data_IF_291823186185
#
_entry.id   IF_291823186185
#
_cell.length_a   1.000
_cell.length_b   1.000
_cell.length_c   1.000
_cell.angle_alpha   90.00
_cell.angle_beta   90.00
_cell.angle_gamma   90.00
#
_symmetry.space_group_name_H-M   'P 1'
#
loop_
_entity.id
_entity.type
_entity.pdbx_description
1 polymer ?
#
# COMPACT_ATOMS: atom_id res chain seq x y z
N UNK A 1 4.47 11.63 -6.84
CA UNK A 1 5.58 11.28 -7.76
C UNK A 1 7.03 12.17 -7.66
N UNK A 2 6.88 13.39 -7.81
CA UNK A 2 8.32 14.18 -7.32
C UNK A 2 9.23 13.45 -6.04
N UNK A 3 8.86 13.52 -5.05
CA UNK A 3 9.51 12.79 -4.16
C UNK A 3 9.93 11.68 -4.53
N UNK A 4 9.11 10.57 -4.81
CA UNK A 4 9.31 9.26 -5.88
C UNK A 4 10.52 9.30 -6.57
N UNK A 5 10.44 10.32 -7.68
CA UNK A 5 11.39 10.21 -8.59
C UNK A 5 12.92 11.14 -8.10
N UNK A 6 12.62 12.06 -6.90
CA UNK A 6 13.70 12.19 -6.20
C UNK A 6 14.37 11.33 -5.60
N UNK A 7 14.29 10.45 -4.72
CA UNK A 7 14.44 9.34 -4.36
C UNK A 7 15.10 8.46 -4.87
N UNK A 8 14.83 7.91 -6.33
CA UNK A 8 15.34 7.22 -7.26
C UNK A 8 16.13 7.66 -8.09
N UNK A 9 16.48 9.42 -8.16
CA UNK A 9 17.72 9.95 -8.54
C UNK A 9 18.65 9.94 -7.34
N UNK A 10 18.54 10.35 -6.17
CA UNK A 10 19.53 10.23 -4.70
C UNK A 10 20.12 8.66 -4.79
N UNK A 11 19.34 7.58 -5.56
CA UNK A 11 19.88 6.15 -5.05
C UNK A 11 20.56 5.62 -6.44
N UNK A 12 20.86 6.81 -7.25
CA UNK A 12 21.37 6.97 -8.38
C UNK A 12 20.98 6.26 -9.53
N UNK A 13 19.59 6.14 -9.28
CA UNK A 13 18.83 5.86 -10.90
C UNK A 13 18.54 7.10 -11.50
N UNK A 14 18.22 6.59 -13.11
CA UNK A 14 17.45 7.80 -13.57
C UNK A 14 16.21 7.48 -14.80
N UNK A 15 15.29 7.96 -13.92
CA UNK A 15 13.38 7.33 -14.86
C UNK A 15 13.51 8.19 -15.48
N UNK A 16 12.77 8.18 -16.61
CA UNK A 16 12.07 8.85 -17.74
C UNK A 16 10.81 9.13 -16.77
N UNK A 17 10.55 10.24 -16.85
CA UNK A 17 8.90 10.85 -16.57
C UNK A 17 7.85 11.05 -16.92
N UNK A 18 7.20 10.19 -17.06
CA UNK A 18 6.07 10.24 -17.78
C UNK A 18 5.00 11.01 -16.85
N UNK A 19 4.20 11.73 -18.19
CA UNK A 19 2.83 12.23 -17.61
C UNK A 19 2.02 12.79 -18.68
N UNK A 20 1.06 13.98 -18.08
CA UNK A 20 0.18 14.31 -19.35
C UNK A 20 0.52 16.19 -19.38
N UNK A 21 1.03 16.60 -18.63
CA UNK A 21 1.44 17.94 -18.36
C UNK A 21 3.22 18.29 -18.83
N UNK A 22 3.18 18.72 -20.22
CA UNK A 22 4.90 18.67 -20.35
C UNK A 22 5.56 19.77 -19.13
N UNK A 23 4.81 20.87 -19.11
CA UNK A 23 5.67 21.94 -18.14
C UNK A 23 5.57 21.12 -16.69
N UNK A 24 5.02 20.77 -16.08
CA UNK A 24 5.22 20.06 -14.87
C UNK A 24 6.29 18.77 -14.88
N UNK A 25 6.33 18.19 -16.19
CA UNK A 25 7.38 17.14 -16.36
C UNK A 25 9.01 18.05 -16.12
N UNK A 26 8.89 18.68 -17.07
CA UNK A 26 10.11 19.33 -17.44
C UNK A 26 10.56 20.24 -16.18
N UNK A 27 9.44 20.84 -15.63
CA UNK A 27 10.01 21.98 -14.20
C UNK A 27 10.66 20.93 -13.06
N UNK A 28 10.06 19.16 -13.23
CA UNK A 28 10.25 18.20 -11.95
C UNK A 28 11.78 18.11 -12.43
N UNK A 29 11.72 17.87 -13.67
CA UNK A 29 13.42 17.38 -14.10
C UNK A 29 14.96 18.46 -14.23
N UNK A 30 14.04 19.57 -14.49
CA UNK A 30 14.94 20.66 -14.30
C UNK A 30 15.69 20.78 -12.77
N UNK A 31 14.54 20.64 -11.73
CA UNK A 31 14.72 20.61 -10.63
C UNK A 31 15.77 20.05 -9.81
N UNK A 32 15.21 18.56 -10.26
CA UNK A 32 16.07 17.05 -10.29
C UNK A 32 17.33 17.37 -10.10
N UNK A 33 17.70 17.61 -11.66
CA UNK A 33 19.06 18.02 -12.51
C UNK A 33 20.08 19.20 -11.53
N UNK A 34 19.44 19.98 -10.94
CA UNK A 34 20.08 21.17 -10.38
C UNK A 34 20.16 20.35 -8.79
N UNK A 35 19.44 19.82 -8.32
CA UNK A 35 19.71 19.20 -6.89
C UNK A 35 20.51 18.20 -6.49
N UNK A 36 20.64 17.38 -8.25
CA UNK A 36 21.54 16.26 -8.21
C UNK A 36 22.74 16.67 -8.60
N UNK A 37 22.67 17.83 -9.14
CA UNK A 37 23.81 18.09 -9.83
C UNK A 37 24.60 17.27 -11.15
N UNK A 38 23.56 16.00 -11.69
CA UNK A 38 23.66 15.24 -12.94
C UNK A 38 22.80 15.76 -14.14
N UNK A 39 22.80 15.68 -14.77
CA UNK A 39 22.28 15.90 -16.48
C UNK A 39 20.25 15.39 -16.12
N UNK A 40 19.72 16.47 -16.80
CA UNK A 40 18.14 16.64 -17.01
C UNK A 40 17.90 15.10 -17.08
N UNK A 41 16.58 14.82 -16.14
CA UNK A 41 16.05 13.35 -16.47
C UNK A 41 15.03 13.55 -18.11
N UNK A 42 15.11 12.49 -18.88
CA UNK A 42 14.19 12.31 -20.16
C UNK A 42 12.57 12.67 -19.48
N UNK A 43 11.77 13.29 -20.07
CA UNK A 43 10.36 13.14 -20.02
C UNK A 43 9.66 12.78 -20.95
N UNK A 44 8.42 12.01 -20.92
CA UNK A 44 7.09 11.50 -21.87
C UNK A 44 6.20 12.00 -21.43
N UNK A 45 5.56 12.16 -22.73
CA UNK A 45 3.85 12.52 -22.67
C UNK A 45 3.28 10.90 -22.58
N UNK A 46 2.60 10.60 -21.55
CA UNK A 46 1.72 9.85 -21.23
C UNK A 46 0.59 10.37 -20.64
N UNK A 47 -0.77 10.17 -20.97
CA UNK A 47 -1.95 9.88 -20.37
C UNK A 47 -2.32 8.63 -19.95
N UNK A 48 -3.40 8.48 -19.03
CA UNK A 48 -3.99 7.69 -18.15
C UNK A 48 -5.55 7.55 -18.78
N UNK A 49 -6.11 7.88 -19.98
CA UNK A 49 -7.34 7.59 -20.72
C UNK A 49 -7.18 6.19 -21.11
N UNK A 50 -6.18 5.35 -21.29
CA UNK A 50 -5.95 4.36 -21.33
C UNK A 50 -4.72 3.85 -21.77
N UNK A 51 -4.30 2.12 -21.71
CA UNK A 51 -3.01 1.55 -21.65
C UNK A 51 -1.98 2.00 -22.58
N UNK A 52 -2.16 2.28 -23.71
CA UNK A 52 -1.49 2.45 -25.03
C UNK A 52 -0.46 3.80 -24.60
N UNK A 53 -0.98 4.59 -24.65
CA UNK A 53 0.45 5.30 -24.31
C UNK A 53 1.30 5.19 -23.33
N UNK A 54 1.16 4.77 -22.18
CA UNK A 54 2.19 4.37 -21.13
C UNK A 54 2.81 2.98 -21.78
N UNK A 55 2.26 2.00 -22.67
CA UNK A 55 2.61 0.78 -23.36
C UNK A 55 3.56 0.58 -24.27
N UNK A 56 3.63 1.71 -25.01
CA UNK A 56 4.63 2.44 -26.10
C UNK A 56 5.87 2.81 -25.32
N UNK A 57 5.93 3.36 -24.20
CA UNK A 57 7.44 3.43 -23.25
C UNK A 57 7.76 2.47 -22.79
N UNK A 58 7.40 1.11 -23.05
CA UNK A 58 7.44 -0.15 -21.99
C UNK A 58 8.06 -1.21 -22.45
N UNK A 59 8.98 -1.96 -22.03
CA UNK A 59 9.54 -3.17 -22.91
C UNK A 59 9.06 -3.85 -22.00
N UNK A 60 9.51 -5.46 -21.84
CA UNK A 60 9.65 -6.56 -21.22
C UNK A 60 10.39 -6.55 -19.62
N UNK A 61 10.29 -6.11 -18.85
CA UNK A 61 11.50 -6.24 -18.02
C UNK A 61 11.07 -4.68 -17.31
N UNK A 62 10.94 -3.91 -17.75
CA UNK A 62 11.17 -2.70 -17.66
C UNK A 62 10.33 -2.76 -15.74
N UNK A 63 10.46 -1.26 -15.46
CA UNK A 63 10.03 -0.84 -14.08
C UNK A 63 8.98 0.48 -14.50
N UNK A 64 7.52 0.21 -14.23
CA UNK A 64 7.18 1.13 -13.99
C UNK A 64 6.57 1.60 -12.42
N UNK A 65 6.68 2.51 -11.89
CA UNK A 65 6.22 3.23 -10.83
C UNK A 65 4.88 4.06 -10.83
N UNK A 66 3.83 3.66 -10.66
CA UNK A 66 2.14 4.77 -10.90
C UNK A 66 2.33 5.21 -9.66
N UNK A 67 2.56 6.60 -9.19
CA UNK A 67 2.20 7.99 -8.22
C UNK A 67 1.00 8.64 -8.14
N UNK A 68 0.14 8.09 -9.72
CA UNK A 68 -0.95 9.09 -9.72
C UNK A 68 -1.87 8.32 -9.90
N UNK A 69 -3.32 8.98 -8.75
CA UNK A 69 -4.00 8.77 -8.16
C UNK A 69 -5.43 9.84 -8.59
N UNK A 70 -6.28 9.27 -8.05
CA UNK A 70 -7.21 7.86 -7.33
C UNK A 70 -6.94 6.73 -8.44
N UNK A 71 -6.43 5.85 -7.42
CA UNK A 71 -5.91 4.47 -8.51
C UNK A 71 -7.22 4.06 -9.13
N UNK A 72 -8.34 4.09 -8.27
CA UNK A 72 -9.66 3.75 -8.50
C UNK A 72 -9.77 3.97 -10.02
N UNK A 73 -9.95 5.28 -10.49
CA UNK A 73 -10.07 6.15 -11.43
C UNK A 73 -9.74 6.05 -12.44
N UNK A 74 -8.19 5.73 -12.68
CA UNK A 74 -7.04 6.31 -13.48
C UNK A 74 -5.87 5.33 -13.33
N UNK A 75 -5.71 4.42 -12.62
CA UNK A 75 -4.57 3.52 -12.23
C UNK A 75 -4.75 1.54 -12.62
N UNK A 76 -6.19 1.57 -13.79
CA UNK A 76 -6.26 0.62 -14.59
C UNK A 76 -5.28 0.79 -15.67
N UNK A 77 -5.12 2.14 -16.41
CA UNK A 77 -4.80 2.19 -17.23
C UNK A 77 -2.99 2.13 -17.47
N UNK A 78 -2.15 2.16 -16.11
CA UNK A 78 -0.69 2.03 -15.97
C UNK A 78 -0.83 0.78 -15.61
N UNK A 79 -1.48 -0.43 -14.83
CA UNK A 79 -1.45 -1.88 -14.44
C UNK A 79 -1.29 -2.41 -15.61
N UNK A 80 -2.56 -1.84 -16.37
CA UNK A 80 -2.71 -2.52 -17.61
C UNK A 80 -1.38 -2.54 -19.14
N UNK A 81 -0.94 -1.28 -18.92
CA UNK A 81 0.16 -1.49 -19.58
C UNK A 81 1.12 -1.85 -19.44
N UNK A 82 1.40 -2.59 -17.75
CA UNK A 82 2.54 -3.31 -17.45
C UNK A 82 2.68 -4.52 -17.74
N UNK A 83 1.24 -4.70 -17.63
CA UNK A 83 0.99 -6.42 -17.94
C UNK A 83 1.08 -6.69 -19.18
N UNK A 84 0.53 -5.56 -20.54
CA UNK A 84 0.51 -6.08 -21.65
C UNK A 84 2.01 -5.65 -21.86
N UNK A 85 3.17 -5.20 -21.38
CA UNK A 85 4.56 -5.25 -21.55
C UNK A 85 5.53 -6.46 -21.11
N UNK A 86 4.33 -7.12 -20.07
CA UNK A 86 5.25 -8.20 -19.27
C UNK A 86 6.29 -7.62 -18.41
N UNK A 87 5.95 -6.09 -18.03
CA UNK A 87 6.85 -4.96 -17.26
C UNK A 87 6.66 -5.69 -15.45
N UNK A 88 7.38 -4.88 -14.46
CA UNK A 88 7.13 -4.57 -13.35
C UNK A 88 6.63 -3.82 -12.96
N UNK A 89 5.42 -3.60 -12.76
CA UNK A 89 4.74 -2.51 -11.62
C UNK A 89 4.47 -1.95 -10.68
N UNK A 90 4.90 -1.20 -9.48
CA UNK A 90 4.48 -0.52 -8.65
C UNK A 90 3.49 0.19 -8.62
N UNK A 91 2.76 0.63 -7.41
CA UNK A 91 2.02 2.03 -7.10
C UNK A 91 1.92 2.04 -5.38
N UNK A 92 0.83 2.83 -5.18
CA UNK A 92 1.42 3.62 -3.95
C UNK A 92 -0.21 4.40 -3.63
N UNK A 93 -1.04 3.37 -4.14
CA UNK A 93 -2.31 3.30 -3.87
C UNK A 93 -2.33 3.00 -2.24
N UNK A 94 -3.44 3.53 -1.67
CA UNK A 94 -4.25 3.16 -0.46
C UNK A 94 -5.86 2.62 -0.42
N UNK A 95 -6.15 2.55 -2.13
CA UNK A 95 -7.54 1.79 -2.29
C UNK A 95 -7.96 0.55 -2.73
N UNK A 96 -8.63 -0.12 -1.25
CA UNK A 96 -8.54 -1.56 -1.61
C UNK A 96 -9.74 -1.89 -2.68
N UNK A 97 -10.27 -1.37 -3.19
CA UNK A 97 -10.94 -1.62 -4.13
C UNK A 97 -9.80 -1.94 -5.69
N UNK A 98 -8.80 -0.95 -5.88
CA UNK A 98 -7.82 -0.84 -6.61
C UNK A 98 -7.27 -1.98 -6.33
N UNK A 99 -6.25 -2.20 -5.05
CA UNK A 99 -5.57 -3.18 -4.30
C UNK A 99 -6.29 -4.77 -4.94
N UNK A 100 -7.42 -4.72 -4.78
CA UNK A 100 -8.63 -5.89 -5.05
C UNK A 100 -8.34 -6.31 -6.88
N UNK A 101 -8.86 -5.26 -7.65
CA UNK A 101 -8.84 -5.60 -9.38
C UNK A 101 -7.46 -6.01 -9.56
N UNK A 102 -6.24 -5.24 -8.69
CA UNK A 102 -5.28 -5.91 -8.92
C UNK A 102 -4.47 -7.38 -8.99
N UNK A 103 -4.83 -7.61 -7.82
CA UNK A 103 -4.76 -9.42 -7.04
C UNK A 103 -5.41 -10.07 -8.38
N UNK A 104 -7.17 -10.10 -8.15
CA UNK A 104 -8.24 -10.89 -8.96
C UNK A 104 -8.20 -10.85 -10.57
N UNK A 105 -8.07 -9.33 -10.96
CA UNK A 105 -8.33 -9.12 -12.71
C UNK A 105 -7.10 -9.29 -13.04
N UNK A 106 -5.78 -8.52 -12.78
CA UNK A 106 -4.60 -8.26 -13.77
C UNK A 106 -3.70 -9.36 -12.96
N UNK A 107 -3.61 -9.75 -12.06
CA UNK A 107 -2.67 -11.11 -11.58
C UNK A 107 -2.56 -11.83 -11.92
N UNK A 108 -3.76 -12.88 -12.58
CA UNK A 108 -3.92 -13.96 -13.56
C UNK A 108 -3.26 -13.60 -15.34
N UNK A 109 -3.63 -12.37 -15.22
CA UNK A 109 -3.30 -12.10 -16.90
C UNK A 109 -1.64 -11.47 -16.44
N UNK A 110 -1.09 -11.26 -15.48
CA UNK A 110 0.25 -11.06 -15.35
C UNK A 110 1.39 -12.27 -15.67
N UNK A 111 0.67 -13.70 -14.96
CA UNK A 111 1.23 -14.60 -14.88
C UNK A 111 1.44 -14.96 -16.11
N UNK A 112 0.26 -14.99 -16.88
CA UNK A 112 0.33 -15.02 -18.58
C UNK A 112 1.80 -14.46 -19.32
N UNK A 113 1.66 -13.33 -19.10
CA UNK A 113 2.65 -12.35 -19.59
C UNK A 113 3.93 -12.29 -19.39
N UNK A 114 4.38 -12.77 -17.98
CA UNK A 114 5.82 -12.69 -17.40
C UNK A 114 5.89 -11.71 -16.63
N UNK A 115 4.72 -10.41 -16.64
CA UNK A 115 4.69 -9.22 -15.89
C UNK A 115 4.80 -9.73 -14.13
N UNK A 116 5.00 -8.74 -13.33
CA UNK A 116 5.13 -8.48 -11.95
C UNK A 116 4.46 -7.30 -11.59
N UNK A 117 3.52 -7.44 -10.82
CA UNK A 117 2.33 -6.78 -10.22
C UNK A 117 2.70 -6.27 -8.61
N UNK A 118 3.09 -5.23 -7.99
CA UNK A 118 3.43 -4.76 -6.40
C UNK A 118 2.47 -3.39 -6.21
N UNK A 119 1.11 -4.08 -5.96
CA UNK A 119 0.20 -2.74 -5.94
C UNK A 119 0.58 -2.39 -4.16
N UNK A 120 0.12 -1.48 -3.76
CA UNK A 120 0.20 -0.52 -2.58
C UNK A 120 1.71 -0.68 -2.14
N UNK A 121 2.25 -0.81 -2.62
CA UNK A 121 4.20 -0.87 -2.33
C UNK A 121 4.49 1.05 -1.61
N UNK A 122 3.70 1.45 -0.38
CA UNK A 122 4.07 2.44 0.61
C UNK A 122 3.63 2.21 1.52
N UNK A 123 3.24 3.48 2.13
CA UNK A 123 3.26 3.69 3.77
C UNK A 123 1.78 2.48 3.32
N UNK A 124 0.98 2.73 3.02
CA UNK A 124 -0.08 1.55 3.10
C UNK A 124 0.49 0.66 1.68
N UNK A 125 1.02 -0.39 1.51
CA UNK A 125 0.54 -1.24 3.14
C UNK A 125 2.18 -1.99 3.16
N UNK A 126 3.15 -1.21 2.43
CA UNK A 126 4.55 -2.70 2.96
C UNK A 126 4.71 -2.83 4.57
N UNK A 127 4.65 -1.70 5.51
CA UNK A 127 4.89 -1.61 6.73
C UNK A 127 3.75 -3.08 7.39
N UNK A 128 3.01 -3.54 7.29
CA UNK A 128 2.13 -3.72 7.82
C UNK A 128 2.17 -5.40 7.14
N UNK A 129 2.54 -5.63 6.27
CA UNK A 129 2.79 -6.89 5.30
C UNK A 129 4.60 -7.47 5.76
N UNK A 130 5.40 -6.51 6.14
CA UNK A 130 6.21 -6.59 6.98
C UNK A 130 6.14 -7.11 8.71
N UNK A 131 5.07 -5.91 9.15
CA UNK A 131 4.69 -6.21 10.59
C UNK A 131 4.34 -7.93 10.60
N UNK A 132 3.30 -8.52 9.96
CA UNK A 132 2.45 -9.41 9.77
C UNK A 132 3.66 -10.42 9.64
N UNK A 133 4.03 -10.34 8.84
CA UNK A 133 4.76 -11.52 8.23
C UNK A 133 6.52 -12.31 9.39
N UNK A 134 6.69 -10.59 10.02
CA UNK A 134 7.76 -11.34 11.41
C UNK A 134 6.82 -11.82 12.44
N UNK A 135 5.50 -11.24 12.54
CA UNK A 135 4.81 -11.80 13.92
C UNK A 135 4.11 -12.89 13.55
N UNK A 136 3.93 -13.53 12.31
CA UNK A 136 3.62 -15.19 11.76
C UNK A 136 4.86 -15.56 12.03
N UNK A 137 6.20 -15.49 11.62
CA UNK A 137 7.61 -15.87 12.10
C UNK A 137 7.75 -16.19 12.92
N UNK A 138 7.45 -15.04 14.28
CA UNK A 138 7.63 -14.77 15.48
C UNK A 138 6.88 -16.28 16.52
N UNK A 139 5.29 -16.13 15.92
CA UNK A 139 4.45 -16.99 16.50
C UNK A 139 4.50 -18.39 15.89
N UNK A 140 5.48 -19.08 15.60
CA UNK A 140 5.60 -20.25 14.88
C UNK A 140 4.21 -21.20 14.21
N UNK A 141 4.43 -22.10 14.09
CA UNK A 141 3.65 -22.66 13.08
C UNK A 141 1.82 -22.78 13.59
N UNK A 142 1.48 -22.62 15.24
CA UNK A 142 0.55 -22.62 15.73
C UNK A 142 -0.59 -21.36 15.55
N UNK A 143 0.24 -20.47 14.89
CA UNK A 143 -0.42 -19.17 14.21
C UNK A 143 -1.49 -19.02 12.89
N UNK A 144 -2.84 -18.94 13.21
CA UNK A 144 -3.82 -19.32 12.26
C UNK A 144 -4.54 -17.62 12.01
N UNK A 145 -4.11 -16.74 12.41
CA UNK A 145 -4.86 -15.29 12.60
C UNK A 145 -3.67 -14.58 12.92
N UNK A 146 -3.87 -13.16 12.05
CA UNK A 146 -3.19 -12.18 12.19
C UNK A 146 -3.83 -10.83 11.96
N UNK A 147 -3.81 -10.12 12.61
CA UNK A 147 -4.28 -8.50 13.05
C UNK A 147 -2.96 -7.53 12.56
N UNK A 148 -3.27 -6.76 11.98
CA UNK A 148 -2.61 -5.20 11.56
C UNK A 148 -3.38 -3.92 12.11
N UNK A 149 -2.33 -3.32 12.60
CA UNK A 149 -3.18 -2.04 13.30
C UNK A 149 -1.88 -0.63 12.74
N UNK A 150 -2.73 0.41 12.27
CA UNK A 150 -1.99 1.23 11.37
C UNK A 150 -2.58 2.63 12.33
N UNK A 151 -1.35 3.24 12.93
CA UNK A 151 -1.50 4.16 13.57
C UNK A 151 -0.65 5.81 13.55
N UNK A 152 -1.02 6.90 12.96
CA UNK A 152 -0.05 8.00 12.76
C UNK A 152 -0.57 9.21 13.70
N UNK A 153 0.53 9.70 14.46
CA UNK A 153 0.10 10.21 15.69
C UNK A 153 0.92 11.59 15.06
N UNK A 154 0.51 13.00 15.67
CA UNK A 154 0.80 14.68 15.04
C UNK A 154 -0.41 14.79 14.13
N UNK A 155 0.05 16.25 13.51
CA UNK A 155 -0.96 16.56 13.07
C UNK A 155 -1.42 16.61 11.66
N UNK A 156 -2.10 15.09 10.78
CA UNK A 156 -2.23 14.89 10.16
C UNK A 156 -3.17 15.28 8.89
N UNK A 157 -4.09 16.78 9.50
CA UNK A 157 -4.50 17.43 8.73
C UNK A 157 -3.87 18.49 7.30
N UNK A 158 -2.75 19.08 8.08
CA UNK A 158 -2.08 20.58 7.29
C UNK A 158 -1.05 19.87 6.39
N UNK A 159 -1.19 17.97 6.64
CA UNK A 159 0.18 17.46 5.66
C UNK A 159 -0.09 16.55 4.51
N UNK A 160 -1.67 16.16 4.74
CA UNK A 160 -2.35 15.31 3.59
C UNK A 160 -1.91 16.08 2.37
N UNK A 161 -1.81 14.98 1.25
CA UNK A 161 -1.68 15.25 -0.22
C UNK A 161 -3.44 15.16 -0.48
N UNK A 162 -3.84 16.28 -1.65
CA UNK A 162 -4.95 16.36 -1.80
C UNK A 162 -5.33 14.77 -2.37
N UNK A 163 -4.50 14.54 -3.00
CA UNK A 163 -5.23 12.59 -3.44
C UNK A 163 -5.26 12.06 -2.11
N UNK A 164 -4.68 11.91 -1.01
CA UNK A 164 -4.88 11.10 0.14
C UNK A 164 -6.00 11.30 0.86
N UNK A 165 -7.00 12.46 0.90
CA UNK A 165 -7.39 13.41 1.58
C UNK A 165 -9.15 12.87 0.55
N UNK A 166 -8.71 12.91 -0.82
CA UNK A 166 -9.85 12.37 -2.06
C UNK A 166 -9.93 11.34 -1.83
N UNK A 167 -8.79 10.04 -1.40
CA UNK A 167 -8.81 8.78 -1.70
C UNK A 167 -9.37 8.54 -0.10
N UNK A 168 -9.43 8.75 1.01
CA UNK A 168 -10.05 8.66 2.14
C UNK A 168 -11.22 9.40 2.43
N UNK A 169 -11.44 9.63 1.91
CA UNK A 169 -13.54 10.52 1.05
C UNK A 169 -14.15 9.10 0.55
N UNK A 170 -13.18 8.82 0.05
CA UNK A 170 -13.99 7.87 -1.22
C UNK A 170 -13.70 6.29 -0.47
N UNK A 171 -12.81 5.21 0.20
CA UNK A 171 -12.74 4.57 0.41
C UNK A 171 -14.28 3.99 1.69
N UNK A 172 -14.69 5.30 2.37
CA UNK A 172 -16.10 4.94 2.92
C UNK A 172 -17.30 4.46 2.35
N UNK A 173 -17.40 4.82 0.90
CA UNK A 173 -18.20 4.22 0.37
C UNK A 173 -18.06 3.66 -0.88
N UNK A 174 -17.34 2.65 -0.65
CA UNK A 174 -16.84 1.34 -1.78
C UNK A 174 -16.73 0.38 -0.93
N UNK A 175 -17.60 -0.67 -1.16
CA UNK A 175 -16.87 -2.00 -0.99
C UNK A 175 -15.74 -2.23 -0.23
N UNK A 176 -15.39 -2.96 1.25
CA UNK A 176 -14.29 -3.27 1.30
C UNK A 176 -14.16 -4.89 1.05
N UNK A 177 -12.98 -5.46 1.87
CA UNK A 177 -12.80 -6.79 1.38
C UNK A 177 -12.28 -7.56 3.12
N UNK A 178 -12.29 -8.72 3.20
CA UNK A 178 -11.52 -9.24 4.44
C UNK A 178 -10.85 -10.53 4.13
N UNK A 179 -9.70 -11.17 4.37
CA UNK A 179 -9.79 -12.60 4.29
C UNK A 179 -9.98 -13.00 5.87
N UNK A 180 -11.38 -13.78 5.59
CA UNK A 180 -12.22 -15.07 6.54
C UNK A 180 -12.19 -16.06 6.02
N UNK A 181 -11.64 -17.05 7.38
CA UNK A 181 -12.43 -18.43 7.10
C UNK A 181 -11.33 -19.02 5.72
N UNK A 182 -10.32 -18.63 5.67
CA UNK A 182 -9.43 -19.28 4.20
C UNK A 182 -9.72 -18.33 2.63
N UNK A 183 -10.65 -17.13 2.72
CA UNK A 183 -10.86 -16.52 1.18
C UNK A 183 -10.94 -15.12 1.75
N UNK A 184 -11.01 -15.00 0.48
CA UNK A 184 -11.46 -13.33 0.38
C UNK A 184 -13.15 -13.15 0.59
N UNK A 185 -13.47 -12.32 1.35
CA UNK A 185 -14.70 -11.87 1.42
C UNK A 185 -15.06 -10.15 1.03
N UNK A 186 -16.46 -10.03 0.76
CA UNK A 186 -17.08 -9.01 0.55
C UNK A 186 -17.25 -8.13 1.93
N UNK A 187 -17.14 -7.32 2.49
CA UNK A 187 -17.19 -6.47 3.64
C UNK A 187 -17.24 -5.00 4.10
N UNK A 188 -18.15 -4.15 4.53
CA UNK A 188 -18.39 -2.76 4.45
C UNK A 188 -16.65 -2.70 4.97
N UNK A 189 -16.42 -1.61 4.58
CA UNK A 189 -15.52 -0.93 4.92
C UNK A 189 -15.75 -0.09 6.70
N UNK A 190 -15.14 -0.37 7.42
CA UNK A 190 -15.18 0.17 9.20
C UNK A 190 -16.06 -1.31 9.28
N UNK A 191 -16.56 -2.28 9.01
CA UNK A 191 -17.14 -3.08 9.51
C UNK A 191 -17.15 -3.55 10.98
N UNK A 192 -15.93 -3.29 11.49
CA UNK A 192 -14.88 -3.52 12.85
C UNK A 192 -14.20 -2.75 13.74
N UNK A 193 -14.53 -2.69 15.05
CA UNK A 193 -13.44 -1.57 15.83
C UNK A 193 -12.80 -2.45 16.76
N UNK A 194 -11.73 -2.32 16.77
CA UNK A 194 -10.56 -2.97 18.17
C UNK A 194 -10.20 -2.19 18.28
N UNK A 195 -8.66 -2.55 19.05
CA UNK A 195 -8.33 -1.77 19.97
C UNK A 195 -6.69 -2.44 20.15
N UNK A 196 -5.52 -1.27 20.33
CA UNK A 196 -4.24 -2.09 19.64
C UNK A 196 -3.74 -1.30 21.11
N UNK A 197 -2.92 -1.77 21.67
CA UNK A 197 -2.16 -1.05 23.20
C UNK A 197 -0.45 -0.42 22.21
N UNK A 198 -0.40 0.67 22.57
CA UNK A 198 0.78 1.58 21.54
C UNK A 198 1.01 2.65 22.82
N UNK A 199 2.72 2.31 23.94
CA UNK A 199 3.09 3.09 24.29
C UNK A 199 2.07 3.01 25.80
N UNK A 200 1.75 1.84 25.99
CA UNK A 200 0.88 1.38 27.31
C UNK A 200 -0.51 2.19 27.26
N UNK A 201 -1.07 2.53 26.08
CA UNK A 201 -2.51 3.26 25.65
C UNK A 201 -3.40 2.27 24.86
N UNK A 202 -4.72 1.97 25.06
CA UNK A 202 -5.49 1.47 23.93
C UNK A 202 -5.55 2.40 22.77
N UNK A 203 -5.34 2.15 21.74
CA UNK A 203 -5.96 3.01 20.60
C UNK A 203 -6.68 2.10 19.42
N UNK A 204 -8.10 3.33 19.36
CA UNK A 204 -9.03 2.10 18.82
C UNK A 204 -8.56 2.58 17.12
N UNK A 205 -9.30 1.08 16.57
CA UNK A 205 -8.85 1.37 15.10
C UNK A 205 -10.11 0.46 14.26
N UNK A 206 -10.39 0.87 12.86
CA UNK A 206 -11.71 0.52 12.26
C UNK A 206 -11.03 -0.65 11.34
N UNK A 207 -11.64 -1.40 10.85
CA UNK A 207 -11.52 -2.66 9.86
C UNK A 207 -11.15 -1.95 8.43
N UNK A 208 -10.39 -2.10 7.03
CA UNK A 208 -10.29 -1.95 6.24
C UNK A 208 -9.59 -2.65 5.31
N UNK A 209 -9.90 -3.33 3.72
CA UNK A 209 -9.33 -4.14 3.15
C UNK A 209 -7.92 -3.69 2.89
N UNK A 210 -6.83 -4.40 1.89
CA UNK A 210 -5.43 -4.06 2.03
C UNK A 210 -4.78 -5.14 1.57
N UNK A 211 -3.86 -4.96 1.17
CA UNK A 211 -2.95 -5.96 0.33
C UNK A 211 -2.49 -7.23 1.38
N UNK A 212 -2.39 -6.73 3.00
CA UNK A 212 -2.24 -7.90 3.95
C UNK A 212 -3.01 -9.09 3.44
N UNK A 213 -4.13 -8.84 2.83
CA UNK A 213 -5.40 -9.60 3.17
C UNK A 213 -5.10 -11.05 1.91
N UNK A 214 -4.41 -10.53 0.85
CA UNK A 214 -4.10 -10.99 -0.38
C UNK A 214 -2.62 -11.93 -0.23
N UNK A 215 -1.50 -11.09 0.54
CA UNK A 215 0.02 -11.02 0.56
C UNK A 215 0.01 -12.57 1.92
N UNK A 216 -0.37 -11.92 3.12
CA UNK A 216 0.11 -12.72 4.33
C UNK A 216 -0.88 -14.25 3.82
N UNK A 217 -1.91 -14.57 4.22
CA UNK A 217 -2.56 -15.52 3.41
C UNK A 217 -1.57 -16.66 2.32
N UNK A 218 -0.31 -16.83 1.59
CA UNK A 218 0.20 -16.88 0.53
C UNK A 218 1.36 -16.98 1.46
N UNK A 219 2.44 -16.64 2.51
CA UNK A 219 3.35 -16.78 2.86
C UNK A 219 2.93 -17.97 3.93
N UNK A 220 2.16 -18.64 4.37
CA UNK A 220 0.72 -19.76 4.76
C UNK A 220 0.25 -20.53 3.96
N UNK A 221 0.62 -21.43 2.89
CA UNK A 221 -0.38 -21.82 2.06
C UNK A 221 -0.75 -23.56 3.04
N UNK A 222 -0.22 -23.94 4.17
CA UNK A 222 -0.40 -25.04 4.80
C UNK A 222 0.25 -25.78 4.21
N UNK A 223 0.76 -26.85 4.99
CA UNK A 223 2.21 -27.49 4.84
C UNK A 223 1.90 -28.78 5.51
N UNK A 224 1.72 -30.05 5.43
CA UNK A 224 2.14 -31.24 6.37
C UNK A 224 3.55 -31.37 6.71
N UNK A 225 3.14 -31.18 8.17
CA UNK A 225 4.81 -31.53 9.03
C UNK A 225 5.21 -32.70 8.42
N UNK A 226 6.74 -32.40 7.75
CA UNK A 226 7.59 -33.84 7.30
C UNK A 226 7.99 -34.70 9.19
N UNK A 227 7.41 -36.04 8.94
CA UNK A 227 8.24 -36.92 9.71
C UNK A 227 7.63 -36.95 11.06
N UNK A 228 6.19 -36.62 10.94
CA UNK A 228 5.37 -36.06 12.54
C UNK A 228 5.29 -35.08 13.22
N UNK A 229 6.48 -34.48 12.39
CA UNK A 229 6.10 -32.46 13.11
C UNK A 229 5.10 -32.00 13.07
N UNK A 230 4.16 -30.82 13.29
CA UNK A 230 3.35 -30.36 13.26
C UNK A 230 3.14 -29.97 12.30
N UNK A 231 2.66 -29.96 11.34
CA UNK A 231 2.68 -28.82 9.97
C UNK A 231 2.05 -27.96 10.30
N UNK A 232 2.68 -26.75 9.00
CA UNK A 232 2.34 -25.10 8.95
C UNK A 232 0.71 -25.24 8.89
N UNK A 233 -0.09 -24.63 10.06
CA UNK A 233 -1.57 -24.09 10.06
C UNK A 233 -1.65 -23.14 8.84
N UNK A 234 -2.62 -23.28 7.58
CA UNK A 234 -2.96 -22.48 7.07
C UNK A 234 -3.29 -21.07 7.57
N UNK A 235 -3.29 -19.88 7.38
CA UNK A 235 -4.02 -18.53 8.08
C UNK A 235 -5.43 -18.73 7.23
N UNK A 236 -6.46 -18.53 8.30
CA UNK A 236 -8.04 -18.36 8.29
C UNK A 236 -8.29 -16.89 8.54
N UNK A 237 -7.75 -16.08 8.86
CA UNK A 237 -8.08 -14.72 8.82
C UNK A 237 -6.58 -13.82 8.72
N UNK A 238 -7.29 -12.83 8.45
CA UNK A 238 -6.34 -11.60 8.29
C UNK A 238 -7.24 -10.15 8.38
N UNK A 239 -6.99 -9.54 9.40
CA UNK A 239 -7.47 -8.13 9.34
C UNK A 239 -6.51 -7.04 9.70
N UNK A 240 -7.13 -6.21 8.88
CA UNK A 240 -5.95 -4.70 8.74
C UNK A 240 -7.27 -3.80 9.65
N UNK A 241 -6.43 -2.76 10.25
CA UNK A 241 -7.12 -2.04 10.93
C UNK A 241 -6.32 -0.31 10.61
N UNK A 242 -7.05 0.98 10.59
CA UNK A 242 -6.72 2.12 10.67
C UNK A 242 -7.03 2.57 11.58
N UNK A 243 -5.70 3.18 12.69
CA UNK A 243 -6.35 4.11 13.92
C UNK A 243 -5.76 5.32 13.68
N UNK A 244 -6.30 6.09 12.51
CA UNK A 244 -5.87 7.55 12.03
C UNK A 244 -7.05 8.87 12.93
N UNK A 245 -7.82 7.94 13.22
CA UNK A 245 -9.40 8.85 13.71
C UNK A 245 -9.16 9.07 15.00
N UNK A 246 -8.43 8.64 15.76
CA UNK A 246 -8.76 8.33 17.44
C UNK A 246 -9.71 8.71 17.71
N UNK A 247 -10.50 9.30 18.59
CA UNK A 247 -12.06 9.26 19.09
C UNK A 247 -12.98 9.22 17.93
N UNK A 248 -12.61 9.85 17.06
CA UNK A 248 -13.75 9.79 15.95
C UNK A 248 -13.65 8.44 15.30
N UNK A 249 -13.37 7.14 15.77
CA UNK A 249 -13.26 5.67 15.04
C UNK A 249 -14.38 5.33 15.04
N UNK A 250 -15.18 5.71 16.37
CA UNK A 250 -16.36 5.13 16.49
C UNK A 250 -17.49 5.42 15.47
N UNK A 251 -17.17 7.13 15.29
CA UNK A 251 -18.21 7.80 14.47
C UNK A 251 -18.26 6.84 12.97
N UNK A 252 -17.02 7.19 12.63
CA UNK A 252 -16.52 6.33 11.45
C UNK A 252 -17.26 5.22 11.29
N UNK A 253 -17.33 4.25 12.61
CA UNK A 253 -18.01 3.13 12.26
C UNK A 253 -19.45 2.81 11.98
N UNK A 254 -20.42 4.00 12.80
CA UNK A 254 -21.78 4.14 12.76
C UNK A 254 -22.38 4.86 11.72
N UNK A 255 -21.14 5.55 11.36
CA UNK A 255 -21.46 6.43 9.70
C UNK A 255 -21.22 5.58 8.81
N UNK A 256 -20.47 4.57 8.42
CA UNK A 256 -20.51 3.95 7.83
C UNK A 256 -21.67 2.80 7.23
N UNK A 257 -22.65 2.11 8.26
CA UNK A 257 -23.67 1.48 8.03
C UNK A 257 -24.66 2.44 7.38
N UNK A 258 -24.92 3.93 7.49
CA UNK A 258 -25.79 4.48 7.25
C UNK A 258 -25.34 4.67 5.51
N UNK A 259 -23.80 5.12 5.28
CA UNK A 259 -23.46 6.04 4.20
C UNK A 259 -23.08 4.94 2.93
N UNK A 260 -23.12 3.22 3.13
CA UNK A 260 -22.47 2.48 2.58
C UNK A 260 -23.58 2.17 1.74
N UNK A 261 -24.48 1.95 1.65
CA UNK A 261 -26.23 1.81 1.10
C UNK A 261 -26.36 3.36 -0.10
N UNK A 262 -26.13 4.06 0.77
CA UNK A 262 -26.42 5.69 -0.53
C UNK A 262 -25.02 5.64 -1.61
N UNK A 263 -23.97 5.06 -1.39
CA UNK A 263 -23.06 4.91 -2.29
C UNK A 263 -23.47 3.94 -3.56
N UNK A 264 -24.26 3.39 -3.53
CA UNK A 264 -24.74 2.75 -4.66
C UNK A 264 -26.15 3.39 -5.71
N UNK A 265 -26.64 4.29 -4.65
CA UNK A 265 -27.20 5.28 -5.47
C UNK A 265 -26.58 6.44 -5.96
N UNK A 266 -26.75 6.65 -7.72
CA UNK A 266 -26.31 7.97 -8.87
C UNK A 266 -26.11 8.97 -7.97
N UNK A 267 -27.09 9.55 -7.55
CA UNK A 267 -27.24 10.85 -6.96
C UNK A 267 -25.83 10.97 -5.95
N UNK A 268 -25.87 9.88 -4.89
CA UNK A 268 -24.79 10.52 -4.05
C UNK A 268 -23.23 10.31 -4.43
N UNK A 269 -23.14 9.82 -5.41
CA UNK A 269 -21.82 9.31 -6.18
C UNK A 269 -21.56 10.79 -6.93
N UNK A 270 -22.62 11.86 -7.42
CA UNK A 270 -22.04 12.56 -7.89
C UNK A 270 -21.95 13.98 -7.48
N UNK A 271 -22.56 14.11 -5.85
CA UNK A 271 -21.80 14.93 -4.84
C UNK A 271 -20.88 14.54 -4.26
N UNK A 272 -20.23 13.46 -3.91
CA UNK A 272 -18.90 13.00 -3.34
C UNK A 272 -17.98 12.68 -4.35
N UNK A 273 -18.48 13.19 -5.39
CA UNK A 273 -17.56 13.32 -6.91
C UNK A 273 -16.90 14.52 -6.63
N UNK A 274 -18.04 15.44 -6.38
CA UNK A 274 -17.82 17.05 -6.93
C UNK A 274 -17.29 17.33 -5.04
N UNK A 275 -17.54 16.93 -3.84
CA UNK A 275 -16.97 17.17 -2.77
C UNK A 275 -15.22 16.82 -2.74
N UNK A 276 -15.17 15.62 -3.52
CA UNK A 276 -13.65 15.23 -3.76
C UNK A 276 -12.54 15.95 -5.02
N UNK A 277 -13.50 16.56 -5.65
CA UNK A 277 -13.20 17.71 -6.81
C UNK A 277 -12.84 18.44 -5.88
N UNK A 278 -13.52 19.36 -5.02
CA UNK A 278 -13.18 20.31 -4.21
C UNK A 278 -12.09 20.15 -3.26
N UNK A 279 -11.84 19.13 -2.58
CA UNK A 279 -10.67 18.62 -1.75
C UNK A 279 -9.24 18.80 -2.64
N UNK A 280 -9.37 18.15 -3.79
CA UNK A 280 -8.40 17.95 -4.91
C UNK A 280 -7.52 19.45 -4.98
N UNK A 281 -8.70 20.16 -4.82
CA UNK A 281 -8.38 21.75 -5.75
C UNK A 281 -7.85 22.64 -4.08
N UNK A 282 -8.14 22.21 -3.89
CA UNK A 282 -7.50 22.94 -2.01
C UNK A 282 -5.90 22.91 -1.55
N UNK A 283 -5.01 24.10 -1.76
CA UNK A 283 -3.82 23.59 -2.05
C UNK A 283 -3.62 22.99 -0.30
N UNK A 284 -2.51 21.92 -0.33
CA UNK A 284 -1.76 21.85 0.63
C UNK A 284 -1.18 22.99 1.44
N UNK A 285 -1.42 23.65 2.29
CA UNK A 285 -0.57 24.42 2.93
C UNK A 285 0.99 23.74 3.28
N UNK A 286 2.16 24.07 3.09
CA UNK A 286 3.15 24.22 3.42
C UNK A 286 3.24 24.31 5.15
N UNK A 287 2.92 23.23 5.98
CA UNK A 287 2.99 23.74 7.30
C UNK A 287 4.41 22.90 7.72
N UNK A 288 4.57 23.84 9.07
CA UNK A 288 6.27 23.94 9.39
C UNK A 288 6.32 22.31 10.09
N UNK A 289 7.67 21.90 9.49
CA UNK A 289 7.73 20.27 10.16
C UNK A 289 7.04 20.17 11.22
N UNK A 290 6.16 18.84 11.35
CA UNK A 290 5.68 18.04 12.62
C UNK A 290 6.12 17.13 12.84
N UNK A 291 6.83 16.74 13.54
CA UNK A 291 7.35 15.70 14.21
C UNK A 291 6.43 14.48 13.98
N UNK A 292 5.37 13.69 12.74
CA UNK A 292 5.27 12.57 12.53
C UNK A 292 5.90 11.32 13.26
N UNK A 293 4.87 10.64 13.61
CA UNK A 293 5.00 9.63 14.30
C UNK A 293 3.97 8.32 13.57
N UNK A 294 4.78 7.20 13.20
CA UNK A 294 3.61 6.53 12.51
C UNK A 294 4.08 5.26 13.35
N UNK A 295 3.25 4.58 14.25
CA UNK A 295 3.00 3.08 13.99
C UNK A 295 2.60 2.24 13.76
N UNK A 296 3.27 0.84 13.85
CA UNK A 296 2.34 -0.15 12.75
C UNK A 296 2.00 -1.41 13.75
N UNK A 297 1.33 -2.05 14.17
CA UNK A 297 1.66 -3.23 15.20
C UNK A 297 0.90 -4.44 14.62
N UNK A 298 1.74 -5.96 14.42
CA UNK A 298 0.94 -7.21 13.86
C UNK A 298 0.72 -8.10 15.38
N UNK A 299 -0.44 -8.51 15.48
CA UNK A 299 -0.11 -9.44 16.55
C UNK A 299 -0.63 -11.13 15.69
N UNK A 300 0.01 -11.91 16.13
CA UNK A 300 -0.55 -13.31 15.26
C UNK A 300 -1.40 -13.66 16.72
N UNK A 301 -2.09 -14.63 16.64
CA UNK A 301 -2.85 -15.45 17.56
C UNK A 301 -3.25 -17.39 17.01
N UNK A 302 -3.83 -17.81 17.86
CA UNK A 302 -4.02 -19.31 17.65
C UNK A 302 -5.64 -19.15 16.89
N UNK A 303 -6.00 -20.43 16.54
CA UNK A 303 -7.47 -20.45 16.86
C UNK A 303 -8.40 -20.32 17.64
N UNK A 304 -7.88 -20.30 18.67
CA UNK A 304 -8.60 -20.14 20.20
C UNK A 304 -8.44 -18.40 20.28
N UNK A 305 -7.63 -17.69 19.53
CA UNK A 305 -7.85 -16.50 19.86
C UNK A 305 -6.75 -15.52 20.78
N UNK A 306 -5.54 -16.82 20.57
CA UNK A 306 -4.69 -16.33 22.13
C UNK A 306 -3.47 -16.02 20.99
N UNK A 307 -2.96 -15.17 22.16
CA UNK A 307 -1.87 -14.37 20.84
C UNK A 307 -0.74 -15.13 21.48
N UNK A 308 0.14 -14.89 20.02
CA UNK A 308 1.39 -16.05 20.42
C UNK A 308 1.99 -14.90 19.97
N UNK A 309 2.17 -14.11 19.42
CA UNK A 309 3.53 -13.21 19.02
C UNK A 309 2.77 -11.88 19.00
N UNK A 310 3.74 -10.43 18.78
CA UNK A 310 3.38 -9.21 18.36
C UNK A 310 4.70 -8.81 17.70
N UNK A 311 4.38 -7.92 16.98
CA UNK A 311 5.41 -6.91 16.22
C UNK A 311 5.34 -5.62 16.48
N UNK A 312 5.95 -4.60 16.76
CA UNK A 312 5.76 -3.18 16.64
C UNK A 312 6.92 -2.30 15.62
N UNK A 313 6.08 -1.72 14.29
CA UNK A 313 7.26 -0.98 13.98
C UNK A 313 6.93 0.55 14.41
N UNK A 314 7.82 1.35 14.18
CA UNK A 314 7.72 2.41 14.44
C UNK A 314 8.57 3.39 12.98
N UNK A 315 7.99 4.39 12.62
CA UNK A 315 8.33 5.35 11.89
C UNK A 315 7.91 6.69 11.95
N UNK A 316 8.65 7.56 10.99
CA UNK A 316 8.33 8.78 10.49
C UNK A 316 7.12 8.97 9.67
N UNK A 317 7.41 9.89 8.66
CA UNK A 317 6.51 10.34 7.99
C UNK A 317 6.50 9.77 6.63
N UNK A 318 4.63 8.88 6.46
CA UNK A 318 4.15 8.51 5.73
C UNK A 318 5.17 8.22 4.30
N UNK A 319 4.96 9.68 3.46
CA UNK A 319 5.19 9.97 2.82
C UNK A 319 6.84 9.72 1.91
N UNK A 320 7.90 10.41 3.11
CA UNK A 320 9.46 10.21 2.99
C UNK A 320 9.10 8.30 2.76
N UNK A 321 8.70 7.76 3.54
CA UNK A 321 8.58 6.19 3.65
C UNK A 321 8.37 5.67 2.54
N UNK A 322 7.14 6.05 1.87
CA UNK A 322 6.99 5.68 0.52
C UNK A 322 7.48 5.96 -0.75
N UNK A 323 8.16 7.48 -0.64
CA UNK A 323 9.26 7.59 -1.64
C UNK A 323 10.33 6.41 -1.58
N UNK A 324 10.89 6.35 -0.76
CA UNK A 324 12.56 5.93 -0.31
C UNK A 324 12.39 4.70 -0.63
N UNK A 325 10.61 3.77 -0.03
CA UNK A 325 10.60 1.89 -0.65
C UNK A 325 10.27 2.04 -2.14
N UNK A 326 9.83 2.74 -2.61
CA UNK A 326 9.50 2.63 -3.68
C UNK A 326 10.47 2.85 -4.70
N UNK A 327 11.64 3.83 -4.71
CA UNK A 327 12.53 4.35 -5.07
C UNK A 327 13.48 3.08 -4.77
N UNK A 328 13.91 2.01 -3.95
CA UNK A 328 13.99 0.68 -2.99
C UNK A 328 14.18 -0.25 -4.01
N UNK A 329 12.64 -0.64 -4.38
CA UNK A 329 12.04 -1.77 -4.96
C UNK A 329 12.18 -1.87 -6.21
N UNK A 330 11.95 -0.19 -6.91
CA UNK A 330 12.36 -0.34 -8.47
C UNK A 330 13.64 -0.42 -8.59
N UNK A 331 14.51 0.15 -7.59
CA UNK A 331 15.97 -0.70 -7.91
C UNK A 331 16.62 -2.04 -8.07
N UNK A 332 15.87 -2.54 -7.23
CA UNK A 332 15.96 -4.02 -7.13
C UNK A 332 15.41 -4.83 -8.36
N UNK A 333 14.01 -4.03 -8.82
CA UNK A 333 13.42 -4.66 -9.54
C UNK A 333 13.95 -4.44 -10.94
N UNK A 334 14.66 -3.50 -11.35
CA UNK A 334 15.71 -3.10 -11.99
C UNK A 334 16.68 -4.12 -12.54
N UNK A 335 17.23 -4.38 -11.24
CA UNK A 335 18.67 -4.75 -11.49
C UNK A 335 18.77 -6.51 -11.13
N UNK A 336 17.96 -7.01 -10.75
CA UNK A 336 17.79 -8.42 -10.48
C UNK A 336 16.66 -8.93 -10.99
N UNK A 337 14.95 -8.33 -11.47
CA UNK A 337 14.33 -8.58 -11.48
C UNK A 337 13.35 -9.04 -10.31
N UNK A 338 12.04 -9.20 -10.35
CA UNK A 338 11.04 -10.23 -9.81
C UNK A 338 10.47 -11.37 -10.08
N UNK A 339 10.27 -12.25 -9.46
CA UNK A 339 9.99 -13.62 -9.80
C UNK A 339 8.92 -13.77 -8.56
N UNK A 340 8.08 -14.78 -8.40
CA UNK A 340 7.32 -15.76 -10.06
C UNK A 340 6.76 -14.18 -10.24
N UNK A 341 6.33 -14.07 -11.50
CA UNK A 341 4.96 -13.15 -12.49
C UNK A 341 4.01 -13.51 -11.31
N UNK A 342 3.14 -12.14 -11.61
CA UNK A 342 1.54 -12.33 -11.06
C UNK A 342 1.78 -11.21 -10.32
N UNK A 343 0.77 -10.75 -9.63
CA UNK A 343 0.49 -10.14 -8.17
C UNK A 343 0.88 -10.14 -6.83
N UNK A 344 1.79 -9.67 -6.65
CA UNK A 344 2.71 -10.59 -5.53
C UNK A 344 2.65 -9.40 -4.19
N UNK A 345 2.60 -10.29 -2.94
CA UNK A 345 3.10 -8.98 -1.44
C UNK A 345 4.45 -8.78 -1.54
N UNK A 346 4.61 -7.70 -0.70
CA UNK A 346 6.37 -7.36 -0.36
C UNK A 346 7.31 -8.45 -0.06
N UNK A 347 6.98 -9.40 0.89
CA UNK A 347 7.81 -10.73 1.51
C UNK A 347 7.48 -11.32 0.08
N UNK A 348 7.01 -11.78 -0.82
CA UNK A 348 6.92 -12.37 -1.77
C UNK A 348 7.81 -12.33 -2.86
N UNK A 349 7.55 -11.09 -3.23
CA UNK A 349 8.77 -10.40 -3.81
C UNK A 349 10.23 -9.82 -3.44
N UNK A 350 10.33 -9.83 -2.58
CA UNK A 350 11.95 -9.63 -2.05
C UNK A 350 12.46 -9.95 -0.77
N UNK A 351 11.86 -11.28 0.05
CA UNK A 351 11.91 -11.98 0.66
C UNK A 351 11.81 -10.91 1.96
N UNK A 352 11.61 -11.91 3.24
CA UNK A 352 11.34 -10.90 4.59
C UNK A 352 12.72 -10.11 5.03
N UNK A 353 13.84 -10.47 4.65
CA UNK A 353 15.33 -10.26 5.99
C UNK A 353 15.49 -8.67 4.54
N UNK A 354 15.53 -9.07 3.64
CA UNK A 354 15.70 -7.91 2.70
C UNK A 354 14.48 -6.61 2.71
N UNK A 355 13.22 -7.15 2.78
CA UNK A 355 12.47 -5.89 3.08
C UNK A 355 12.48 -5.23 4.53
N UNK A 356 12.62 -6.12 5.49
CA UNK A 356 12.87 -5.22 7.09
C UNK A 356 14.37 -4.47 6.68
N UNK A 357 15.13 -4.84 6.09
CA UNK A 357 16.03 -4.10 6.36
C UNK A 357 16.02 -2.60 5.28
N UNK A 358 15.40 -2.60 3.97
CA UNK A 358 14.66 -1.62 3.13
C UNK A 358 13.70 -0.70 4.07
N UNK A 359 12.85 -1.78 4.82
CA UNK A 359 11.99 -0.65 6.00
C UNK A 359 13.06 0.02 6.75
N UNK A 360 13.98 -0.54 7.46
CA UNK A 360 15.03 0.43 8.12
C UNK A 360 15.58 1.30 7.37
N UNK A 361 15.95 0.97 6.62
CA UNK A 361 16.60 2.19 6.07
C UNK A 361 15.61 3.26 5.54
N UNK A 362 14.59 3.21 4.93
CA UNK A 362 13.49 4.02 5.11
C UNK A 362 12.80 4.99 6.16
N UNK A 363 13.45 4.56 7.03
CA UNK A 363 13.23 4.66 8.22
C UNK A 363 12.29 4.56 9.01
N UNK A 364 11.71 2.93 8.64
CA UNK A 364 10.41 2.01 9.71
C UNK A 364 11.30 0.82 10.38
N UNK A 365 11.36 0.77 11.53
CA UNK A 365 12.33 -0.21 12.03
C UNK A 365 10.94 -0.85 13.22
N UNK A 366 11.84 -2.37 13.98
CA UNK A 366 11.17 -2.47 15.50
C UNK A 366 11.36 -1.44 16.11
N UNK A 367 9.95 -1.42 17.17
CA UNK A 367 10.84 -0.76 18.31
C UNK A 367 11.44 -1.60 19.69
N UNK A 368 12.63 -0.33 19.91
CA UNK A 368 13.53 -1.76 20.94
C UNK A 368 12.27 -2.47 22.14
N UNK A 369 12.60 -3.39 22.14
CA UNK A 369 12.13 -4.32 23.23
C UNK A 369 12.75 -3.65 24.46
N UNK A 370 11.61 -2.65 25.50
CA UNK A 370 11.95 -2.50 26.75
C UNK A 370 11.87 -3.30 27.41
#
# INVERSE_FOLDING_TARGET
GGLTARAMVVSGARPVLAGRDRGRLDAVAARLAQESGGPELETAIAGTEGPAPLRQLLNAGDVLVSTAGPFVKIGRAAAAAAVDAGAVYLDSTGEPPFIRQVFEEFGPRAERTGAVLLTAFGYDYVPGNLAGALALQAAGPAATRVRVGYFVRGNIGRGTSAGTRASAAGVLFEPGYAFRSGRIVTERTAAHVTSFEIDGKKREAFSIGSSEDFALPRLRPGTAGADGAPGQAPLTDVDVYLGWFGRATRLVHYGSVLVTPLGHLAGARRVLDGQARRIQRSRAQPGAAQTIRSDVVAVASDAGGRKLAAVHLTGGDPYSFTAAILAWAAGQAAAQGVRPAGALGPVEAFGLDSLESACADAGFSREPRR
#
